data_IF_930467793136
#
_entry.id   IF_930467793136
#
_cell.length_a   1.000
_cell.length_b   1.000
_cell.length_c   1.000
_cell.angle_alpha   90.00
_cell.angle_beta   90.00
_cell.angle_gamma   90.00
#
_symmetry.space_group_name_H-M   'P 1'
#
loop_
_entity.id
_entity.type
_entity.pdbx_description
1 polymer ?
#
# COMPACT_ATOMS: atom_id res chain seq x y z
N UNK A 1 18.29 2.49 -13.20
CA UNK A 1 17.44 3.66 -13.89
C UNK A 1 15.94 3.61 -13.52
N UNK A 2 15.54 4.57 -12.60
CA UNK A 2 13.97 4.09 -12.93
C UNK A 2 12.97 4.74 -13.77
N UNK A 3 11.81 4.17 -14.25
CA UNK A 3 10.65 4.87 -15.05
C UNK A 3 9.85 5.55 -14.37
N UNK A 4 9.35 6.79 -15.08
CA UNK A 4 8.33 7.71 -14.60
C UNK A 4 7.14 7.62 -15.25
N UNK A 5 6.05 7.59 -15.32
CA UNK A 5 5.14 7.41 -16.07
C UNK A 5 3.93 9.12 -15.84
N UNK A 6 3.86 10.00 -16.46
CA UNK A 6 3.38 11.08 -16.32
C UNK A 6 1.72 11.43 -17.10
N UNK A 7 0.79 10.94 -16.58
CA UNK A 7 -0.22 11.25 -17.16
C UNK A 7 -1.22 12.72 -16.75
N UNK A 8 -1.43 13.83 -17.78
CA UNK A 8 -1.89 14.60 -18.17
C UNK A 8 -2.15 15.47 -19.08
N UNK A 9 -3.56 15.72 -19.42
CA UNK A 9 -3.30 16.50 -21.11
C UNK A 9 -2.88 17.97 -20.59
N UNK A 10 -2.55 18.82 -19.41
CA UNK A 10 -1.69 19.89 -19.20
C UNK A 10 -0.21 19.89 -19.95
N UNK A 11 0.15 20.44 -21.39
CA UNK A 11 0.99 20.40 -21.46
C UNK A 11 2.34 21.17 -21.05
N UNK A 12 1.87 21.78 -19.84
CA UNK A 12 2.57 22.79 -19.21
C UNK A 12 3.28 22.13 -17.76
N UNK A 13 2.39 21.69 -17.17
CA UNK A 13 2.63 20.73 -16.00
C UNK A 13 3.35 19.29 -16.61
N UNK A 14 2.99 18.83 -17.78
CA UNK A 14 4.22 17.64 -18.23
C UNK A 14 5.16 18.41 -18.53
N UNK A 15 5.68 18.97 -18.83
CA UNK A 15 6.73 19.49 -19.56
C UNK A 15 7.80 19.73 -17.96
N UNK A 16 6.96 20.25 -17.03
CA UNK A 16 8.03 20.65 -15.55
C UNK A 16 7.97 19.41 -15.41
N UNK A 17 6.70 18.58 -14.80
CA UNK A 17 7.56 17.28 -14.56
C UNK A 17 8.12 16.02 -15.24
N UNK A 18 7.76 16.38 -16.15
CA UNK A 18 9.52 15.40 -17.04
C UNK A 18 10.63 15.73 -16.94
N UNK A 19 10.66 17.69 -17.14
CA UNK A 19 12.01 17.63 -16.41
C UNK A 19 12.97 17.74 -15.07
N UNK A 20 11.57 17.74 -14.09
CA UNK A 20 12.39 17.36 -12.73
C UNK A 20 12.17 16.12 -12.57
N UNK A 21 11.59 15.12 -12.75
CA UNK A 21 11.99 13.73 -13.26
C UNK A 21 13.22 13.46 -13.74
N UNK A 22 13.56 14.08 -15.07
CA UNK A 22 14.67 13.38 -15.52
C UNK A 22 16.07 13.86 -14.68
N UNK A 23 15.85 14.99 -14.24
CA UNK A 23 16.85 15.81 -13.35
C UNK A 23 17.20 14.95 -11.63
N UNK A 24 16.61 13.84 -12.00
CA UNK A 24 16.44 13.01 -10.89
C UNK A 24 17.21 11.23 -11.17
N UNK A 25 16.87 11.33 -12.65
CA UNK A 25 17.60 10.13 -13.27
C UNK A 25 16.39 9.59 -13.73
N UNK A 26 15.54 9.97 -13.73
CA UNK A 26 14.18 9.07 -14.19
C UNK A 26 14.04 8.84 -15.88
N UNK A 27 14.10 7.82 -16.34
CA UNK A 27 13.53 7.44 -17.79
C UNK A 27 11.81 7.78 -17.76
N UNK A 28 11.43 9.40 -18.58
CA UNK A 28 10.14 9.94 -18.34
C UNK A 28 9.36 9.23 -19.72
N UNK A 29 7.91 8.73 -19.77
CA UNK A 29 6.77 8.77 -20.46
C UNK A 29 5.86 9.72 -19.85
N UNK A 30 5.59 10.35 -21.31
CA UNK A 30 4.07 11.30 -21.22
C UNK A 30 3.08 10.23 -21.88
N UNK A 31 1.89 10.38 -21.33
CA UNK A 31 0.32 10.38 -22.16
C UNK A 31 -0.54 10.98 -21.25
N UNK A 32 -1.95 11.41 -22.26
CA UNK A 32 -2.50 12.36 -22.34
C UNK A 32 -4.13 12.16 -21.17
N UNK A 33 -3.72 11.07 -21.15
CA UNK A 33 -5.04 10.44 -20.63
C UNK A 33 -4.70 8.87 -19.93
N UNK A 34 -5.51 8.25 -19.17
CA UNK A 34 -5.66 7.26 -18.19
C UNK A 34 -5.45 6.04 -19.06
N UNK A 35 -6.28 6.23 -20.29
CA UNK A 35 -6.00 4.73 -20.88
C UNK A 35 -5.42 4.93 -21.71
N UNK A 36 -4.65 5.92 -21.96
CA UNK A 36 -3.15 5.82 -22.61
C UNK A 36 -2.32 5.43 -21.76
N UNK A 37 -2.33 6.17 -20.46
CA UNK A 37 -1.34 5.61 -19.32
C UNK A 37 -1.55 3.60 -19.46
N UNK A 38 -2.88 3.13 -19.12
CA UNK A 38 -3.28 1.84 -19.12
C UNK A 38 -2.29 0.85 -20.57
N UNK A 39 -2.45 1.45 -21.55
CA UNK A 39 -1.74 0.79 -22.82
C UNK A 39 -0.32 0.99 -22.30
N UNK A 40 0.70 1.55 -22.01
CA UNK A 40 1.87 1.66 -21.33
C UNK A 40 2.25 0.93 -20.29
N UNK A 41 1.50 0.59 -18.78
CA UNK A 41 1.18 -0.31 -18.10
C UNK A 41 1.08 -1.55 -18.33
N UNK A 42 0.33 -2.00 -19.50
CA UNK A 42 0.19 -3.10 -20.28
C UNK A 42 1.41 -3.98 -20.87
N UNK A 43 2.24 -2.97 -21.30
CA UNK A 43 3.69 -3.35 -22.13
C UNK A 43 5.05 -3.27 -20.89
N UNK A 44 4.99 -2.38 -19.56
CA UNK A 44 5.81 -2.17 -18.88
C UNK A 44 5.94 -1.81 -17.26
N UNK A 45 6.34 -2.06 -16.53
CA UNK A 45 6.03 -1.16 -15.19
C UNK A 45 7.17 -0.33 -14.96
N UNK A 46 6.45 0.38 -14.31
CA UNK A 46 6.87 2.24 -13.82
C UNK A 46 7.47 1.92 -12.79
N UNK A 47 8.58 2.66 -11.70
CA UNK A 47 8.30 3.00 -10.70
C UNK A 47 7.75 4.06 -9.78
N UNK A 48 7.51 5.20 -10.55
CA UNK A 48 6.49 6.47 -10.44
C UNK A 48 5.67 6.60 -11.28
N UNK A 49 4.23 6.91 -10.97
CA UNK A 49 3.60 7.33 -11.49
C UNK A 49 2.76 8.73 -11.12
N UNK A 50 2.72 9.69 -11.79
CA UNK A 50 2.20 11.23 -11.56
C UNK A 50 0.97 11.49 -12.38
N UNK A 51 -0.17 11.84 -11.91
CA UNK A 51 -1.09 12.16 -12.18
C UNK A 51 -1.40 13.62 -12.07
N UNK A 52 -1.95 14.46 -13.58
CA UNK A 52 -1.97 15.92 -13.51
C UNK A 52 -3.19 16.11 -12.27
N UNK A 53 -3.76 17.48 -12.09
CA UNK A 53 -4.68 17.91 -11.24
C UNK A 53 -5.86 17.82 -12.88
N UNK A 54 -5.70 17.26 -13.72
CA UNK A 54 -6.84 17.21 -14.72
C UNK A 54 -7.57 15.89 -14.78
N UNK A 55 -6.69 14.90 -13.74
CA UNK A 55 -7.30 13.51 -13.76
C UNK A 55 -8.60 13.76 -12.53
N UNK A 56 -9.89 13.28 -12.84
CA UNK A 56 -10.70 13.49 -12.35
C UNK A 56 -10.92 11.91 -11.36
N UNK A 57 -11.34 12.22 -9.80
CA UNK A 57 -11.19 11.22 -9.34
C UNK A 57 -11.89 10.04 -9.53
N UNK A 58 -12.87 9.93 -10.59
CA UNK A 58 -13.25 8.68 -11.00
C UNK A 58 -12.46 7.97 -11.84
N UNK A 59 -11.64 8.61 -12.66
CA UNK A 59 -10.74 7.90 -13.64
C UNK A 59 -9.29 7.41 -12.82
N UNK A 60 -8.83 8.50 -12.19
CA UNK A 60 -8.00 8.02 -10.48
C UNK A 60 -8.65 6.58 -9.65
N UNK A 61 -9.59 6.32 -9.69
CA UNK A 61 -9.67 4.99 -8.78
C UNK A 61 -10.34 4.05 -10.06
N UNK A 62 -10.65 4.32 -11.21
CA UNK A 62 -9.77 3.18 -12.47
C UNK A 62 -8.92 3.01 -12.42
N UNK A 63 -7.69 3.76 -12.54
CA UNK A 63 -6.54 3.72 -12.62
C UNK A 63 -6.16 2.87 -11.41
N UNK A 64 -6.06 3.37 -10.08
CA UNK A 64 -5.95 2.54 -9.07
C UNK A 64 -5.73 1.22 -9.23
N UNK A 65 -7.08 1.02 -9.55
CA UNK A 65 -7.75 -0.94 -9.69
C UNK A 65 -6.96 -1.06 -10.13
N UNK A 66 -6.59 -0.68 -11.87
CA UNK A 66 -5.41 -1.14 -12.31
C UNK A 66 -4.55 -0.86 -11.83
N UNK A 67 -3.80 -0.14 -11.56
CA UNK A 67 -1.76 -0.02 -10.71
C UNK A 67 -2.16 -1.10 -10.52
N UNK A 68 -2.97 -1.48 -9.42
CA UNK A 68 -3.07 -2.78 -8.56
C UNK A 68 -2.65 -3.96 -9.03
N UNK A 69 -3.30 -3.99 -10.36
CA UNK A 69 -3.45 -5.11 -11.02
C UNK A 69 -1.69 -5.66 -11.97
N UNK A 70 -2.13 -3.99 -12.14
CA UNK A 70 -0.37 -4.67 -13.94
C UNK A 70 0.89 -3.65 -13.28
N UNK A 71 0.62 -2.67 -12.39
CA UNK A 71 2.15 -2.19 -11.78
C UNK A 71 2.01 -1.97 -10.18
N UNK A 72 1.83 -3.16 -9.46
CA UNK A 72 1.76 -2.75 -7.81
C UNK A 72 2.64 -2.24 -7.27
N UNK A 73 3.41 -1.59 -7.81
CA UNK A 73 4.81 -1.39 -6.87
C UNK A 73 5.02 0.11 -7.10
N UNK A 74 4.75 0.42 -8.35
CA UNK A 74 4.76 1.77 -8.18
C UNK A 74 4.15 2.47 -7.46
N UNK A 75 4.52 3.98 -7.37
CA UNK A 75 3.83 4.84 -6.34
C UNK A 75 3.24 5.97 -7.08
N UNK A 76 2.16 6.44 -6.41
CA UNK A 76 1.39 7.08 -7.21
C UNK A 76 1.27 8.72 -6.45
N UNK A 77 1.06 9.80 -7.39
CA UNK A 77 1.44 10.76 -6.40
C UNK A 77 -0.18 11.99 -7.85
N UNK A 78 -0.69 12.55 -7.33
CA UNK A 78 -1.40 13.40 -7.83
C UNK A 78 -0.56 15.43 -7.70
N UNK A 79 -0.44 15.62 -8.89
CA UNK A 79 0.27 17.30 -8.63
C UNK A 79 -0.65 18.07 -8.98
N UNK A 80 -1.24 18.69 -8.27
CA UNK A 80 -1.76 20.02 -8.28
C UNK A 80 -1.79 21.14 -7.45
N UNK A 81 -0.81 21.96 -8.55
CA UNK A 81 -0.28 23.87 -7.81
C UNK A 81 -1.44 24.27 -7.80
N UNK A 82 -2.74 24.39 -8.32
CA UNK A 82 -3.98 25.26 -7.96
C UNK A 82 -4.75 24.90 -6.85
N UNK A 83 -4.33 23.49 -6.28
CA UNK A 83 -4.98 23.55 -4.83
C UNK A 83 -6.41 23.13 -5.61
N UNK A 84 -6.94 22.73 -6.74
CA UNK A 84 -8.44 22.62 -7.13
C UNK A 84 -8.83 20.73 -6.30
N UNK A 85 -7.88 19.94 -6.25
CA UNK A 85 -8.02 19.00 -5.65
C UNK A 85 -7.83 18.84 -4.18
N UNK A 86 -7.40 20.04 -3.18
CA UNK A 86 -7.24 19.89 -1.47
C UNK A 86 -8.54 19.52 -0.96
N UNK A 87 -10.00 19.54 -1.62
CA UNK A 87 -10.85 18.75 -0.84
C UNK A 87 -11.29 17.47 -1.05
N UNK A 88 -10.43 17.06 -1.49
CA UNK A 88 -10.11 15.52 -2.60
C UNK A 88 -8.93 15.09 -2.25
N UNK A 89 -8.26 15.84 -1.16
CA UNK A 89 -7.07 15.36 -0.48
C UNK A 89 -6.88 13.94 0.30
N UNK A 90 -7.96 13.40 1.19
CA UNK A 90 -8.78 12.40 1.68
C UNK A 90 -8.75 11.22 0.67
N UNK A 91 -9.69 11.73 -0.76
CA UNK A 91 -9.88 10.53 -1.66
C UNK A 91 -9.04 10.01 -2.37
N UNK A 92 -8.01 10.68 -2.54
CA UNK A 92 -6.67 10.89 -3.24
C UNK A 92 -5.88 9.83 -2.31
N UNK A 93 -5.78 9.80 -1.12
CA UNK A 93 -5.01 9.20 0.05
C UNK A 93 -5.51 7.76 0.51
N UNK A 94 -6.95 7.74 0.14
CA UNK A 94 -7.99 6.85 -0.06
C UNK A 94 -7.39 5.41 -1.08
N UNK A 95 -6.44 5.75 -2.31
CA UNK A 95 -6.22 5.17 -3.41
C UNK A 95 -5.09 5.08 -3.69
N UNK A 96 -3.99 5.13 -2.48
CA UNK A 96 -2.53 5.36 -2.29
C UNK A 96 -2.10 5.81 -3.22
N UNK A 97 -2.59 7.56 -3.29
CA UNK A 97 -2.18 8.60 -4.48
C UNK A 97 -1.67 9.49 -3.60
N UNK A 98 -0.45 10.19 -3.33
CA UNK A 98 -0.15 11.65 -2.42
C UNK A 98 -0.77 12.67 -3.54
N UNK A 99 -1.41 13.41 -2.51
CA UNK A 99 -1.55 14.75 -3.12
C UNK A 99 -0.28 15.88 -3.24
N UNK A 100 0.10 16.23 -4.19
CA UNK A 100 1.83 17.03 -3.94
C UNK A 100 0.83 18.41 -4.51
N UNK A 101 1.09 19.48 -3.91
CA UNK A 101 0.87 20.92 -4.37
C UNK A 101 2.11 21.89 -4.83
N UNK A 102 2.87 21.08 -4.66
CA UNK A 102 4.54 22.08 -4.86
C UNK A 102 5.81 21.66 -5.90
N UNK A 103 5.85 22.16 -6.54
CA UNK A 103 7.26 21.30 -7.35
C UNK A 103 8.20 20.81 -5.94
N UNK A 104 9.03 21.30 -5.13
CA UNK A 104 9.58 21.16 -3.94
C UNK A 104 9.00 20.08 -3.74
N UNK A 105 7.73 19.54 -3.46
CA UNK A 105 7.43 18.21 -2.44
C UNK A 105 7.42 16.95 -3.93
N UNK A 106 6.91 17.27 -5.01
CA UNK A 106 7.46 17.06 -6.08
C UNK A 106 8.79 16.28 -5.83
N UNK A 107 9.80 16.92 -6.49
CA UNK A 107 11.21 16.96 -6.25
C UNK A 107 11.48 15.91 -5.06
N UNK A 108 11.27 16.21 -3.68
CA UNK A 108 11.70 15.43 -2.61
C UNK A 108 11.68 14.40 -2.74
N UNK A 109 9.90 13.75 -3.48
CA UNK A 109 9.26 12.32 -3.36
C UNK A 109 9.96 11.54 -4.53
N UNK A 110 10.36 12.49 -5.79
CA UNK A 110 11.19 11.70 -6.30
C UNK A 110 12.17 11.27 -6.41
N UNK A 111 13.19 12.15 -5.99
CA UNK A 111 14.38 11.91 -4.79
C UNK A 111 14.14 11.12 -4.12
N UNK A 112 13.22 10.75 -2.87
CA UNK A 112 13.20 9.76 -2.37
C UNK A 112 13.17 8.56 -3.12
N UNK A 113 12.12 8.48 -3.97
CA UNK A 113 11.98 6.86 -4.71
C UNK A 113 12.99 6.80 -5.80
N UNK A 114 14.24 7.73 -6.37
CA UNK A 114 15.01 7.25 -6.92
C UNK A 114 16.31 6.82 -6.20
N UNK A 115 16.30 6.73 -4.89
CA UNK A 115 17.52 6.91 -4.03
C UNK A 115 17.11 5.31 -3.17
N UNK A 116 15.61 4.91 -3.66
CA UNK A 116 15.26 3.64 -3.23
C UNK A 116 15.63 2.94 -4.41
N UNK A 117 16.73 1.73 -4.45
CA UNK A 117 16.55 0.26 -4.94
C UNK A 117 15.22 -0.25 -4.69
N UNK A 118 14.84 -1.24 -5.34
CA UNK A 118 13.51 -2.13 -5.06
C UNK A 118 13.94 -2.51 -3.11
N UNK A 119 12.73 -1.82 -2.63
CA UNK A 119 13.04 -1.52 -1.09
C UNK A 119 13.87 -2.65 -0.33
N UNK A 120 15.15 -2.13 -0.05
CA UNK A 120 16.17 -3.33 -0.04
C UNK A 120 14.86 -3.88 1.43
N UNK A 121 14.98 -5.67 1.39
CA UNK A 121 14.10 -5.85 2.05
C UNK A 121 14.50 -6.60 3.43
N UNK A 122 15.92 -5.76 4.08
CA UNK A 122 17.13 -6.24 4.53
C UNK A 122 16.82 -5.09 5.84
N UNK A 123 16.52 -5.00 7.13
CA UNK A 123 16.22 -4.05 8.06
C UNK A 123 14.67 -4.21 8.17
N UNK A 124 13.47 -4.47 7.63
CA UNK A 124 12.42 -4.92 8.03
C UNK A 124 12.28 -5.83 8.67
N UNK A 125 11.56 -5.67 9.58
CA UNK A 125 10.95 -6.46 11.10
C UNK A 125 9.53 -7.02 10.20
N UNK A 126 8.96 -8.00 10.01
CA UNK A 126 7.93 -8.69 9.72
C UNK A 126 6.65 -9.28 11.21
N UNK A 127 6.52 -9.27 11.90
CA UNK A 127 5.55 -9.81 12.85
C UNK A 127 4.35 -10.59 11.84
N UNK A 128 4.57 -11.88 12.23
CA UNK A 128 3.55 -13.00 11.85
C UNK A 128 2.67 -13.73 13.41
N UNK A 129 1.44 -13.31 13.20
CA UNK A 129 0.33 -13.48 14.35
C UNK A 129 -0.93 -14.55 13.65
N UNK A 130 -0.44 -15.58 14.25
CA UNK A 130 -1.00 -16.43 13.71
C UNK A 130 -1.38 -17.59 14.59
N UNK A 131 -2.48 -18.46 14.86
CA UNK A 131 -2.50 -19.28 16.02
C UNK A 131 -2.34 -21.20 16.12
N UNK A 132 -2.52 -21.31 14.80
CA UNK A 132 -1.99 -22.59 13.76
C UNK A 132 -0.71 -22.92 13.71
N UNK A 133 0.42 -23.73 14.16
CA UNK A 133 1.60 -23.55 14.09
C UNK A 133 2.22 -23.97 12.73
N UNK A 134 1.68 -24.98 11.79
CA UNK A 134 2.10 -24.95 10.21
C UNK A 134 1.50 -23.99 9.64
N UNK A 135 0.35 -23.31 9.28
CA UNK A 135 -0.01 -22.36 8.71
C UNK A 135 0.93 -20.83 9.09
N UNK A 136 1.40 -20.91 10.58
CA UNK A 136 2.28 -19.56 10.57
C UNK A 136 3.65 -19.53 10.40
N UNK A 137 4.26 -21.70 10.25
CA UNK A 137 5.80 -21.08 9.61
C UNK A 137 5.88 -21.45 8.26
N UNK A 138 4.76 -21.66 8.17
CA UNK A 138 4.56 -21.26 6.25
C UNK A 138 4.77 -20.46 5.81
N UNK A 139 3.83 -19.13 6.69
CA UNK A 139 3.69 -17.90 6.32
C UNK A 139 5.27 -17.32 6.18
N UNK A 140 5.89 -17.44 7.39
CA UNK A 140 7.28 -17.05 7.75
C UNK A 140 7.80 -17.42 6.56
N UNK A 141 8.25 -18.82 6.35
CA UNK A 141 8.76 -19.42 4.96
C UNK A 141 8.77 -18.91 3.61
N UNK A 142 7.69 -18.47 3.60
CA UNK A 142 6.84 -17.56 2.65
C UNK A 142 7.69 -16.49 2.40
N UNK A 143 7.14 -15.50 3.71
CA UNK A 143 7.37 -13.87 3.39
C UNK A 143 9.37 -14.11 3.51
N UNK A 144 10.28 -14.91 4.00
CA UNK A 144 11.39 -15.11 4.32
C UNK A 144 12.01 -15.58 2.62
N UNK A 145 11.06 -16.09 1.76
CA UNK A 145 11.44 -16.75 0.48
C UNK A 145 11.35 -15.22 -0.42
N UNK A 146 10.85 -14.26 -0.30
CA UNK A 146 10.64 -13.06 -0.91
C UNK A 146 11.79 -12.36 -0.28
N UNK A 147 12.64 -12.42 0.17
CA UNK A 147 13.79 -11.83 0.47
C UNK A 147 14.04 -10.72 1.91
N UNK A 148 12.87 -10.95 2.94
CA UNK A 148 12.47 -10.23 4.04
C UNK A 148 13.19 -11.18 5.24
N UNK A 149 14.66 -10.88 5.78
CA UNK A 149 15.05 -11.49 6.52
C UNK A 149 15.28 -12.05 8.32
N UNK A 150 14.17 -11.04 8.19
CA UNK A 150 13.63 -10.78 9.64
C UNK A 150 12.18 -10.67 10.18
N UNK A 151 11.70 -12.11 10.13
CA UNK A 151 10.15 -12.61 10.12
C UNK A 151 10.06 -13.28 11.91
N UNK A 152 9.37 -13.10 12.16
CA UNK A 152 9.04 -13.67 13.82
C UNK A 152 7.57 -13.92 13.61
N UNK A 153 7.34 -15.20 13.93
CA UNK A 153 5.90 -16.13 14.18
C UNK A 153 5.27 -16.23 15.74
N UNK A 154 4.42 -15.75 15.83
CA UNK A 154 4.00 -15.83 17.43
C UNK A 154 1.94 -16.26 17.16
N UNK A 155 2.09 -16.69 18.43
CA UNK A 155 1.31 -17.85 18.12
C UNK A 155 -0.46 -17.09 18.70
N UNK A 156 -0.27 -15.70 19.41
CA UNK A 156 -1.34 -15.74 20.00
C UNK A 156 -1.45 -13.93 19.47
N UNK A 157 -2.27 -12.78 19.59
CA UNK A 157 -1.98 -11.57 19.88
C UNK A 157 -1.98 -11.06 21.00
N UNK A 158 -1.55 -11.78 22.28
CA UNK A 158 -1.69 -11.77 23.45
C UNK A 158 0.19 -11.49 23.02
N UNK A 159 0.66 -13.01 22.81
CA UNK A 159 2.20 -13.03 22.61
C UNK A 159 2.36 -11.48 22.00
N UNK A 160 1.71 -11.43 20.54
CA UNK A 160 2.13 -10.20 19.59
C UNK A 160 2.01 -8.96 20.10
N UNK A 161 1.15 -8.31 20.96
CA UNK A 161 1.07 -7.31 21.77
C UNK A 161 2.52 -6.78 23.21
N UNK A 162 2.41 -8.44 23.73
CA UNK A 162 3.54 -8.35 24.74
C UNK A 162 5.13 -7.82 23.85
N UNK A 163 5.20 -8.73 23.08
CA UNK A 163 6.51 -8.22 21.69
C UNK A 163 6.53 -6.66 21.91
N UNK A 164 5.44 -6.19 21.04
CA UNK A 164 5.63 -5.40 20.30
C UNK A 164 5.74 -4.13 21.52
N UNK A 165 4.81 -4.10 22.57
CA UNK A 165 4.85 -3.52 24.24
C UNK A 165 6.45 -3.00 24.60
N UNK A 166 7.17 -4.63 24.76
CA UNK A 166 8.49 -4.18 24.99
C UNK A 166 9.73 -3.64 24.47
N UNK A 167 9.05 -3.22 23.40
CA UNK A 167 10.35 -2.50 22.53
C UNK A 167 11.33 -3.04 22.45
N UNK A 168 12.17 -4.61 22.54
CA UNK A 168 12.92 -5.20 22.07
C UNK A 168 13.47 -4.94 20.81
N UNK A 169 12.13 -5.47 20.11
CA UNK A 169 12.37 -5.49 18.80
C UNK A 169 11.86 -4.45 18.17
N UNK A 170 11.78 -3.39 16.86
CA UNK A 170 11.31 -2.66 16.18
C UNK A 170 10.55 -3.37 15.17
N UNK A 171 9.12 -3.64 14.92
CA UNK A 171 8.53 -4.17 13.93
C UNK A 171 7.96 -3.08 12.75
N UNK A 172 8.31 -3.18 11.61
CA UNK A 172 7.57 -2.55 10.44
C UNK A 172 6.71 -2.90 9.78
N UNK A 173 6.04 -3.84 9.88
CA UNK A 173 4.42 -4.36 9.79
C UNK A 173 4.32 -5.63 10.81
N UNK A 174 2.62 -5.86 10.71
CA UNK A 174 2.22 -7.18 11.38
C UNK A 174 1.39 -7.41 9.96
N UNK A 175 1.25 -8.99 9.79
CA UNK A 175 0.39 -9.77 9.19
C UNK A 175 -0.34 -10.84 9.86
N UNK A 176 -1.20 -10.55 9.98
CA UNK A 176 -2.72 -11.16 11.36
C UNK A 176 -3.54 -12.19 10.62
N UNK A 177 -3.64 -13.08 11.07
CA UNK A 177 -5.25 -14.18 10.78
C UNK A 177 -6.47 -12.90 11.42
N UNK A 178 -7.13 -13.30 11.13
CA UNK A 178 -8.63 -12.89 11.97
C UNK A 178 -9.08 -14.22 12.91
N UNK A 179 -9.00 -15.12 12.69
CA UNK A 179 -9.67 -16.20 13.36
C UNK A 179 -8.67 -16.61 13.88
N UNK A 180 -8.68 -15.79 15.66
CA UNK A 180 -7.59 -16.62 16.56
C UNK A 180 -8.33 -16.60 17.80
N UNK A 181 -8.32 -17.68 18.82
CA UNK A 181 -8.78 -17.64 20.04
C UNK A 181 -8.46 -16.40 20.93
N UNK A 182 -9.60 -16.04 21.90
CA UNK A 182 -9.22 -14.95 22.99
C UNK A 182 -9.32 -13.62 22.41
N UNK A 183 -8.67 -13.68 21.47
CA UNK A 183 -8.42 -11.91 20.86
C UNK A 183 -8.32 -12.68 19.45
N UNK A 184 -9.33 -12.23 18.68
CA UNK A 184 -9.25 -11.95 17.35
C UNK A 184 -8.32 -11.37 16.52
N UNK A 185 -8.07 -11.40 15.17
CA UNK A 185 -7.23 -10.41 14.62
C UNK A 185 -7.69 -8.63 14.14
N UNK A 186 -9.01 -8.86 14.29
CA UNK A 186 -9.92 -7.60 14.20
C UNK A 186 -9.77 -6.64 15.65
N UNK A 187 -9.88 -7.78 17.01
CA UNK A 187 -10.04 -7.19 18.13
C UNK A 187 -7.96 -6.30 18.53
N UNK A 188 -7.22 -7.51 17.80
CA UNK A 188 -5.57 -7.05 17.71
C UNK A 188 -5.65 -5.27 17.54
N UNK A 189 -6.40 -5.23 15.91
CA UNK A 189 -6.14 -4.06 14.98
C UNK A 189 -6.27 -3.08 16.15
N UNK A 190 -7.77 -3.03 16.93
CA UNK A 190 -8.60 -1.95 17.12
C UNK A 190 -7.84 -1.89 18.50
N UNK A 191 -6.96 -2.85 19.41
CA UNK A 191 -6.12 -2.68 20.42
C UNK A 191 -4.73 -1.69 20.07
N UNK A 192 -4.30 -2.11 18.83
CA UNK A 192 -3.27 -1.47 18.31
C UNK A 192 -3.34 -0.01 17.99
N UNK A 193 -4.15 0.10 17.21
CA UNK A 193 -4.72 1.74 16.64
C UNK A 193 -4.92 2.74 18.11
N UNK A 194 -5.68 1.83 19.61
CA UNK A 194 -6.00 2.67 20.62
C UNK A 194 -4.18 3.02 20.94
N UNK A 195 -3.18 2.46 20.72
CA UNK A 195 -1.77 2.47 21.47
C UNK A 195 -1.31 3.83 20.75
N UNK A 196 -1.15 5.09 21.22
CA UNK A 196 -0.38 5.93 20.37
C UNK A 196 1.00 5.66 19.83
N UNK A 197 1.88 4.99 20.79
CA UNK A 197 3.20 4.26 19.87
C UNK A 197 3.03 3.03 18.60
N UNK A 198 1.87 2.72 18.43
CA UNK A 198 2.07 1.27 17.57
C UNK A 198 0.95 2.00 16.36
N UNK A 199 0.11 2.55 16.88
CA UNK A 199 -1.18 2.95 16.01
C UNK A 199 -0.49 3.57 14.77
N UNK A 200 0.56 4.11 14.81
CA UNK A 200 1.09 4.02 12.88
C UNK A 200 1.82 2.69 11.90
N UNK A 201 2.14 1.70 13.08
CA UNK A 201 2.27 0.49 12.35
C UNK A 201 1.69 -0.13 11.57
N UNK A 202 1.88 -0.49 10.65
CA UNK A 202 1.14 -0.71 9.16
C UNK A 202 0.45 -2.81 9.48
N UNK A 203 -0.94 -2.98 9.56
CA UNK A 203 -1.24 -4.58 9.52
C UNK A 203 -2.00 -4.78 8.14
N UNK A 204 -1.75 -5.99 7.87
CA UNK A 204 -2.22 -6.93 6.93
C UNK A 204 -2.70 -7.44 7.51
N UNK A 205 -3.84 -8.02 7.03
CA UNK A 205 -4.95 -9.10 7.39
C UNK A 205 -4.76 -10.48 6.48
N UNK A 206 -4.31 -11.56 6.66
CA UNK A 206 -4.23 -12.95 5.79
C UNK A 206 -5.24 -13.80 6.56
N UNK A 207 -6.31 -14.21 5.58
CA UNK A 207 -7.00 -15.04 6.41
C UNK A 207 -7.35 -16.28 5.53
N UNK A 208 -7.85 -17.44 5.91
CA UNK A 208 -8.78 -18.33 4.89
C UNK A 208 -10.10 -18.09 5.12
N UNK A 209 -10.84 -17.43 6.02
CA UNK A 209 -12.16 -17.30 6.76
C UNK A 209 -12.74 -15.39 6.22
N UNK A 210 -11.94 -15.10 4.59
CA UNK A 210 -12.24 -13.89 4.52
C UNK A 210 -13.40 -13.64 3.85
N UNK A 211 -15.28 -13.67 4.37
CA UNK A 211 -16.46 -13.32 3.97
C UNK A 211 -15.59 -11.48 3.98
N UNK A 212 -16.64 -11.18 2.44
CA UNK A 212 -16.57 -9.43 2.14
C UNK A 212 -16.92 -8.69 3.62
N UNK A 213 -17.88 -8.86 4.72
CA UNK A 213 -18.54 -8.31 5.56
C UNK A 213 -17.12 -8.63 6.81
N UNK A 214 -16.64 -9.43 7.12
CA UNK A 214 -15.12 -9.32 7.82
C UNK A 214 -14.13 -8.72 7.26
N UNK A 215 -13.84 -8.39 6.07
CA UNK A 215 -12.90 -8.11 5.63
C UNK A 215 -13.06 -6.15 5.48
N UNK A 216 -14.13 -6.25 5.18
CA UNK A 216 -14.53 -4.85 5.42
C UNK A 216 -14.60 -4.15 7.16
N UNK A 217 -14.96 -4.98 7.98
CA UNK A 217 -14.26 -4.55 9.48
C UNK A 217 -13.55 -4.10 9.80
N UNK A 218 -12.03 -4.98 9.04
CA UNK A 218 -10.39 -5.11 9.58
C UNK A 218 -10.49 -3.38 8.80
N UNK A 219 -10.60 -3.33 7.58
CA UNK A 219 -10.59 -2.37 7.21
C UNK A 219 -11.11 -1.29 7.82
N UNK A 220 -12.40 -0.93 8.80
CA UNK A 220 -12.66 -0.10 9.20
C UNK A 220 -11.99 0.00 10.75
N UNK A 221 -11.60 -1.30 10.80
CA UNK A 221 -10.80 -1.31 12.36
C UNK A 221 -9.29 -0.61 12.16
N UNK A 222 -8.87 -0.02 10.99
CA UNK A 222 -7.95 0.04 10.64
C UNK A 222 -6.72 -1.38 10.00
N UNK A 223 -6.91 -1.50 9.96
CA UNK A 223 -5.90 -3.16 8.78
C UNK A 223 -5.87 -1.85 7.69
N UNK A 224 -4.01 -2.30 7.37
CA UNK A 224 -3.54 -1.45 6.07
C UNK A 224 -3.94 -2.03 4.91
N UNK A 225 -4.27 -3.00 4.86
CA UNK A 225 -4.30 -4.03 3.52
C UNK A 225 -4.79 -5.93 3.94
N UNK A 226 -5.21 -6.55 3.07
CA UNK A 226 -5.87 -7.53 2.66
C UNK A 226 -5.28 -8.79 1.93
N UNK A 227 -5.03 -9.79 2.82
CA UNK A 227 -4.53 -10.86 1.36
C UNK A 227 -5.40 -11.94 1.69
N UNK A 228 -6.05 -13.17 0.93
CA UNK A 228 -6.34 -14.32 1.44
C UNK A 228 -5.28 -15.62 0.74
N UNK A 229 -5.74 -16.55 2.12
CA UNK A 229 -4.67 -17.75 2.68
C UNK A 229 -5.52 -18.48 0.84
N UNK A 230 -4.37 -19.30 0.20
CA UNK A 230 -2.93 -19.18 0.25
C UNK A 230 -2.76 -17.49 -0.91
N UNK A 231 -1.61 -16.49 -0.01
CA UNK A 231 -1.27 -15.82 -0.69
C UNK A 231 -0.51 -16.09 -2.55
N UNK A 232 -0.60 -15.15 -3.05
CA UNK A 232 0.08 -15.27 -4.07
C UNK A 232 1.50 -14.63 -4.10
N UNK A 233 2.75 -14.40 -4.86
CA UNK A 233 3.75 -13.97 -4.16
C UNK A 233 3.70 -12.32 -4.71
N UNK A 234 3.05 -12.46 -5.98
CA UNK A 234 2.77 -10.95 -6.16
C UNK A 234 2.30 -9.88 -5.38
N UNK A 235 1.12 -10.49 -4.81
CA UNK A 235 0.16 -9.82 -3.81
C UNK A 235 1.16 -9.95 -2.36
N UNK A 236 1.12 -11.02 -1.92
CA UNK A 236 2.45 -10.72 -1.20
C UNK A 236 3.37 -9.57 -0.71
N UNK A 237 3.79 -10.00 -1.87
CA UNK A 237 5.10 -8.50 -1.84
C UNK A 237 4.86 -7.46 -1.95
N UNK A 238 3.44 -7.09 -2.80
CA UNK A 238 3.20 -5.74 -2.53
C UNK A 238 2.43 -5.39 -1.57
N UNK A 239 1.70 -5.95 -0.44
CA UNK A 239 1.21 -5.28 0.27
C UNK A 239 1.94 -5.03 1.38
N UNK A 240 3.55 -6.27 1.44
CA UNK A 240 4.69 -5.76 2.29
C UNK A 240 5.36 -4.47 1.91
N UNK A 241 6.00 -4.42 0.61
CA UNK A 241 6.46 -3.24 0.04
C UNK A 241 5.77 -1.98 0.24
N UNK A 242 4.33 -2.07 0.14
CA UNK A 242 3.10 -0.88 0.90
C UNK A 242 3.56 -0.49 1.93
N UNK A 243 3.37 -1.57 3.09
CA UNK A 243 3.15 -1.30 4.29
C UNK A 243 4.78 -1.00 4.70
N UNK A 244 5.71 -1.64 4.44
CA UNK A 244 7.22 -0.46 4.28
C UNK A 244 7.38 0.81 4.20
N UNK A 245 6.92 1.15 3.48
CA UNK A 245 6.68 2.61 2.56
C UNK A 245 5.85 3.37 3.78
N UNK A 246 4.74 3.07 4.04
CA UNK A 246 4.06 3.52 5.82
C UNK A 246 4.82 3.64 7.06
N UNK A 247 5.62 2.37 6.97
CA UNK A 247 6.43 2.95 7.85
C UNK A 247 7.92 3.47 8.43
N UNK A 248 8.73 3.55 6.72
CA UNK A 248 9.77 4.22 6.39
C UNK A 248 9.17 5.95 6.04
N UNK A 249 7.92 6.06 5.65
CA UNK A 249 7.69 7.19 4.76
C UNK A 249 7.05 8.18 5.50
N UNK A 250 7.20 8.58 6.47
CA UNK A 250 6.36 9.20 7.46
C UNK A 250 4.78 9.58 6.99
N UNK A 251 4.16 8.57 6.43
CA UNK A 251 2.53 8.63 6.45
C UNK A 251 1.83 7.97 7.18
N UNK A 252 0.84 8.16 7.57
CA UNK A 252 -0.49 7.57 8.91
C UNK A 252 -0.88 6.44 8.10
N UNK A 253 -1.21 5.30 8.44
CA UNK A 253 -1.80 3.85 8.34
C UNK A 253 -3.77 4.57 7.85
N UNK A 254 -3.66 4.05 7.39
CA UNK A 254 -5.26 4.74 6.80
C UNK A 254 -6.48 3.64 6.94
N UNK A 255 -7.18 4.10 8.32
CA UNK A 255 -8.70 3.96 8.17
C UNK A 255 -9.79 3.82 7.07
N UNK A 256 -10.25 2.31 6.75
CA UNK A 256 -11.12 2.70 5.43
C UNK A 256 -12.53 2.98 5.75
N UNK A 257 -12.84 4.39 4.77
CA UNK A 257 -13.97 4.96 5.08
C UNK A 257 -15.32 3.89 4.86
N UNK A 258 -16.53 4.35 4.78
CA UNK A 258 -17.36 3.60 4.81
C UNK A 258 -17.57 3.14 3.17
N UNK A 259 -17.62 3.79 2.33
CA UNK A 259 -17.40 3.85 0.87
C UNK A 259 -16.75 2.90 0.21
N UNK A 260 -15.57 3.06 0.91
CA UNK A 260 -14.03 2.30 0.11
C UNK A 260 -14.39 0.54 0.67
N UNK A 261 -14.79 0.44 1.73
CA UNK A 261 -15.66 -0.69 2.52
C UNK A 261 -16.51 -0.79 1.49
N UNK A 262 -17.59 -0.08 0.95
CA UNK A 262 -18.75 -0.48 0.41
C UNK A 262 -17.78 -1.38 -1.44
N UNK A 263 -16.97 -0.14 -1.65
CA UNK A 263 -16.29 -0.89 -2.89
C UNK A 263 -15.42 -1.65 -2.98
N UNK A 264 -14.57 -1.89 -2.10
CA UNK A 264 -13.57 -3.13 -1.73
C UNK A 264 -14.62 -4.36 -1.52
N UNK A 265 -16.34 -4.71 -0.86
CA UNK A 265 -17.13 -5.42 -1.64
C UNK A 265 -17.77 -5.78 -2.54
N UNK A 266 -18.15 -4.71 -3.28
CA UNK A 266 -18.18 -4.93 -4.95
C UNK A 266 -17.11 -5.28 -5.09
N UNK A 267 -15.78 -5.33 -5.54
CA UNK A 267 -14.90 -5.83 -6.12
C UNK A 267 -14.92 -7.11 -5.77
N UNK A 268 -14.39 -7.59 -4.70
CA UNK A 268 -14.70 -8.77 -4.18
C UNK A 268 -15.94 -9.52 -4.57
N UNK A 269 -16.86 -9.29 -4.50
CA UNK A 269 -18.11 -10.19 -4.82
C UNK A 269 -17.97 -9.94 -6.54
N UNK A 270 -17.75 -9.29 -7.08
CA UNK A 270 -17.29 -9.10 -8.24
C UNK A 270 -16.43 -10.14 -9.45
N UNK A 271 -15.13 -10.48 -8.36
CA UNK A 271 -14.23 -11.43 -8.47
C UNK A 271 -15.12 -12.65 -7.79
N UNK A 272 -16.04 -13.40 -7.70
CA UNK A 272 -17.14 -14.60 -7.91
C UNK A 272 -16.10 -15.02 -8.90
N UNK A 273 -14.94 -15.96 -8.28
CA UNK A 273 -14.67 -17.33 -8.68
C UNK A 273 -14.17 -18.13 -7.58
N UNK A 274 -15.80 -18.78 -7.02
CA UNK A 274 -15.61 -20.12 -6.59
C UNK A 274 -15.07 -21.23 -7.59
#
# INVERSE_FOLDING_TARGET
>A
MHDCLIVTAHASLSFELSELAKSHGYRVKGCVSVEQALQWLDMRSFDVICFGDDTTPQHLQEASSLLWKKNPNAVSFVVDFNRKQETQEQELRLLGVQLLSTLEDVSRALKTYASHNPISQDGFNILVVEDLESPRDIICIFIESLGFSRVVGVHSAHEALKLLESGEEEFSCIVTDIKMPEISGKELIEVIRKNKNLQHLPIIVLTAYGTVDTLIDCLKAGASGFLVKPPKKNDMLRELSRAIRIASGQESPRLASHEEAEYVRQMIESRKVI
#
